data_IF_468568993311
#
_entry.id   IF_468568993311
#
_cell.length_a   1.000
_cell.length_b   1.000
_cell.length_c   1.000
_cell.angle_alpha   90.00
_cell.angle_beta   90.00
_cell.angle_gamma   90.00
#
_symmetry.space_group_name_H-M   'P 1'
#
loop_
_entity.id
_entity.type
_entity.pdbx_description
1 polymer ?
#
# COMPACT_ATOMS: atom_id res chain seq x y z
N UNK A 1 0.80 30.27 11.97
CA UNK A 1 -0.06 30.13 12.95
C UNK A 1 -0.94 28.35 12.72
N UNK A 2 -1.16 28.20 11.48
CA UNK A 2 -1.85 27.47 10.87
C UNK A 2 -1.14 25.98 10.79
N UNK A 3 0.10 25.83 10.72
CA UNK A 3 0.86 24.87 10.71
C UNK A 3 1.09 24.43 12.46
N UNK A 4 0.92 25.14 13.67
CA UNK A 4 0.75 25.07 14.78
C UNK A 4 -0.01 23.83 15.38
N UNK A 5 -1.33 24.79 14.75
CA UNK A 5 -2.74 24.08 14.83
C UNK A 5 -2.42 22.90 14.29
N UNK A 6 -2.22 22.82 12.76
CA UNK A 6 -1.87 21.10 12.09
C UNK A 6 -1.24 20.66 13.41
N UNK A 7 0.22 20.58 13.68
CA UNK A 7 0.91 20.21 14.54
C UNK A 7 -0.10 19.29 15.78
N UNK A 8 -0.84 20.34 16.75
CA UNK A 8 -1.46 20.22 17.62
C UNK A 8 -2.68 19.47 16.94
N UNK A 9 -3.32 18.95 15.83
CA UNK A 9 -4.22 18.29 15.88
C UNK A 9 -3.83 16.98 15.33
N UNK A 10 -2.63 16.96 14.64
CA UNK A 10 -1.84 15.31 14.51
C UNK A 10 -1.65 14.62 15.87
N UNK A 11 -0.94 15.62 16.83
CA UNK A 11 -0.60 14.96 17.94
C UNK A 11 -2.02 14.57 18.97
N UNK A 12 -2.80 15.90 18.84
CA UNK A 12 -4.31 15.28 19.68
C UNK A 12 -4.63 14.05 19.16
N UNK A 13 -4.82 13.57 18.16
CA UNK A 13 -5.23 12.29 17.44
C UNK A 13 -4.74 11.38 18.13
N UNK A 14 -3.20 11.34 18.25
CA UNK A 14 -2.38 10.22 19.05
C UNK A 14 -2.76 10.02 20.46
N UNK A 15 -3.05 10.97 21.12
CA UNK A 15 -3.32 11.23 22.49
C UNK A 15 -4.49 11.01 22.56
N UNK A 16 -5.66 11.22 21.92
CA UNK A 16 -7.57 10.36 22.00
C UNK A 16 -7.07 9.13 21.59
N UNK A 17 -6.24 9.06 20.56
CA UNK A 17 -6.47 7.06 19.99
C UNK A 17 -5.98 6.21 21.48
N UNK A 18 -4.95 6.81 22.29
CA UNK A 18 -3.78 6.46 23.21
C UNK A 18 -4.70 6.18 24.17
N UNK A 19 -5.69 7.47 24.58
CA UNK A 19 -6.22 7.84 25.44
C UNK A 19 -7.75 6.22 25.31
N UNK A 20 -8.67 6.19 24.36
CA UNK A 20 -9.16 5.86 24.11
C UNK A 20 -8.94 4.32 24.61
N UNK A 21 -7.70 3.87 23.89
CA UNK A 21 -7.01 2.41 24.33
C UNK A 21 -7.31 1.87 25.88
N UNK A 22 -6.55 3.15 26.79
CA UNK A 22 -6.50 2.97 27.88
C UNK A 22 -7.52 2.85 29.04
N UNK A 23 -8.25 3.87 28.42
CA UNK A 23 -9.70 3.33 29.54
C UNK A 23 -11.10 2.79 28.88
N UNK A 24 -11.00 2.27 27.27
CA UNK A 24 -12.04 1.65 26.97
C UNK A 24 -11.39 0.04 27.12
N UNK A 25 -9.89 -0.26 27.36
CA UNK A 25 -9.70 -1.68 27.72
C UNK A 25 -10.15 -2.72 26.33
N UNK A 26 -10.89 -3.74 26.33
CA UNK A 26 -11.12 -5.12 25.38
C UNK A 26 -12.56 -4.58 24.86
N UNK A 27 -12.85 -3.18 25.39
CA UNK A 27 -14.20 -2.61 24.61
C UNK A 27 -13.80 -1.52 23.60
N UNK A 28 -13.26 -1.72 22.95
CA UNK A 28 -12.75 -0.64 22.05
C UNK A 28 -13.91 0.03 20.56
N UNK A 29 -14.26 1.26 20.36
CA UNK A 29 -15.18 1.41 19.63
C UNK A 29 -14.62 1.19 17.97
N UNK A 30 -14.78 0.20 17.57
CA UNK A 30 -14.36 -0.48 16.46
C UNK A 30 -13.18 -0.23 15.48
N UNK A 31 -12.57 -0.94 14.75
CA UNK A 31 -11.52 -0.56 13.82
C UNK A 31 -12.02 0.99 12.92
N UNK A 32 -10.97 1.86 13.53
CA UNK A 32 -11.29 3.46 12.65
C UNK A 32 -9.94 3.04 11.58
N UNK A 33 -10.25 2.30 10.82
CA UNK A 33 -9.82 1.95 9.72
C UNK A 33 -10.30 1.67 8.56
N UNK A 34 -9.97 2.30 7.22
CA UNK A 34 -10.68 2.35 6.08
C UNK A 34 -10.95 1.21 5.49
N UNK A 35 -10.19 0.03 5.60
CA UNK A 35 -10.43 -1.14 5.10
C UNK A 35 -11.63 -1.72 5.58
N UNK A 36 -11.96 -1.28 6.64
CA UNK A 36 -13.79 -1.60 7.12
C UNK A 36 -14.51 -1.45 6.47
N UNK A 37 -14.35 -0.62 5.25
CA UNK A 37 -15.78 0.10 3.99
C UNK A 37 -15.83 -1.54 3.35
N UNK A 38 -14.67 -1.75 2.87
CA UNK A 38 -14.66 -2.82 1.85
C UNK A 38 -14.53 -4.41 2.56
N UNK A 39 -14.22 -4.34 3.94
CA UNK A 39 -14.37 -5.56 4.33
C UNK A 39 -15.31 -5.62 5.15
N UNK A 40 -15.49 -4.82 5.93
CA UNK A 40 -16.91 -5.38 6.57
C UNK A 40 -18.43 -4.53 5.82
N UNK A 41 -18.68 -3.70 5.15
CA UNK A 41 -19.82 -3.13 4.44
C UNK A 41 -20.17 -3.83 3.49
N UNK A 42 -19.09 -3.73 1.97
CA UNK A 42 -18.81 -4.25 0.95
C UNK A 42 -19.34 -5.89 0.84
N UNK A 43 -18.44 -6.40 2.03
CA UNK A 43 -18.27 -7.92 2.14
C UNK A 43 -19.80 -8.77 3.05
N UNK A 44 -20.11 -7.97 4.24
CA UNK A 44 -21.00 -8.63 5.11
C UNK A 44 -22.23 -7.68 5.20
N UNK A 45 -22.32 -6.59 5.09
CA UNK A 45 -23.39 -5.86 5.18
C UNK A 45 -22.91 -5.26 6.68
N UNK A 46 -22.22 -4.75 7.20
CA UNK A 46 -22.12 -4.65 8.39
C UNK A 46 -21.35 -3.20 8.60
N UNK A 47 -22.05 -2.78 9.11
CA UNK A 47 -21.86 -0.95 9.15
C UNK A 47 -21.17 -1.15 10.71
N UNK A 48 -19.91 -0.75 10.93
CA UNK A 48 -18.94 -0.33 11.99
C UNK A 48 -18.65 1.24 12.21
N UNK A 49 -17.68 1.54 13.26
CA UNK A 49 -17.03 2.62 13.57
C UNK A 49 -16.33 2.84 11.97
N UNK A 50 -15.57 2.26 11.62
CA UNK A 50 -14.90 1.94 10.16
C UNK A 50 -15.49 2.60 9.28
N UNK A 51 -16.70 2.12 9.19
CA UNK A 51 -17.58 2.62 7.78
C UNK A 51 -18.21 4.01 8.15
N UNK A 52 -18.12 4.15 9.49
CA UNK A 52 -18.69 5.66 9.52
C UNK A 52 -17.68 6.49 9.60
N UNK A 53 -16.46 6.39 9.55
CA UNK A 53 -15.06 6.88 9.77
C UNK A 53 -15.02 7.17 7.95
N UNK A 54 -15.22 6.30 7.02
CA UNK A 54 -15.13 6.53 5.65
C UNK A 54 -15.86 7.31 5.44
N UNK A 55 -17.19 6.83 5.78
CA UNK A 55 -18.15 7.98 4.94
C UNK A 55 -18.11 9.54 5.31
N UNK A 56 -17.73 9.70 7.05
CA UNK A 56 -17.53 10.93 7.15
C UNK A 56 -16.14 11.50 6.22
N UNK A 57 -15.39 10.70 6.49
CA UNK A 57 -14.10 11.47 5.22
C UNK A 57 -14.44 11.31 4.16
N UNK A 58 -15.31 10.52 3.88
CA UNK A 58 -15.40 10.67 2.00
C UNK A 58 -16.29 12.39 2.07
N UNK A 59 -17.56 12.32 2.97
CA UNK A 59 -18.33 13.61 3.02
C UNK A 59 -17.51 14.82 3.61
N UNK A 60 -16.56 15.02 4.14
CA UNK A 60 -15.49 15.86 4.69
C UNK A 60 -14.56 16.20 3.29
N UNK A 61 -14.07 15.29 2.49
CA UNK A 61 -13.47 15.12 1.43
C UNK A 61 -13.91 16.24 0.23
N UNK A 62 -15.89 16.00 0.21
CA UNK A 62 -16.39 16.62 -0.99
C UNK A 62 -16.40 18.53 -0.45
N UNK A 63 -16.42 18.79 0.95
CA UNK A 63 -16.37 19.52 1.49
C UNK A 63 -14.89 20.20 1.43
N UNK A 64 -14.16 20.04 2.08
CA UNK A 64 -12.66 20.14 2.65
C UNK A 64 -11.20 20.01 1.83
N UNK A 65 -11.68 19.02 0.69
CA UNK A 65 -10.60 18.59 0.22
C UNK A 65 -10.22 17.16 1.51
N UNK A 66 -8.91 16.99 0.73
CA UNK A 66 -8.38 15.44 1.86
C UNK A 66 -8.05 16.03 2.80
N UNK A 67 -8.67 17.03 3.44
CA UNK A 67 -8.51 17.99 4.39
C UNK A 67 -8.15 16.46 5.96
N UNK A 68 -8.84 15.60 6.18
CA UNK A 68 -8.38 14.30 6.80
C UNK A 68 -7.08 14.09 6.93
N UNK A 69 -6.36 13.70 5.43
CA UNK A 69 -5.16 13.56 5.48
C UNK A 69 -4.15 14.16 5.76
N UNK A 70 -3.99 15.51 5.70
CA UNK A 70 -3.13 16.53 6.14
C UNK A 70 -3.31 16.67 7.77
N UNK A 71 -4.71 16.75 7.86
CA UNK A 71 -4.84 17.04 9.73
C UNK A 71 -5.23 16.07 10.69
N UNK A 72 -5.44 14.67 10.05
CA UNK A 72 -6.30 13.90 11.37
C UNK A 72 -5.39 12.33 10.96
N UNK A 73 -4.71 12.50 9.58
CA UNK A 73 -4.62 10.70 9.26
C UNK A 73 -3.21 10.14 10.35
N UNK A 74 -3.58 9.67 11.30
CA UNK A 74 -2.61 9.37 12.67
C UNK A 74 -1.34 8.63 11.49
N UNK A 75 -1.27 8.32 9.95
CA UNK A 75 -0.44 7.87 9.10
C UNK A 75 0.59 8.74 8.36
N UNK A 76 -0.39 9.53 8.61
CA UNK A 76 0.40 11.22 7.98
C UNK A 76 0.78 11.88 8.91
N UNK A 77 0.63 12.00 10.06
CA UNK A 77 1.32 12.34 11.51
C UNK A 77 2.64 11.73 11.43
N UNK A 78 2.81 10.13 11.54
CA UNK A 78 3.79 9.50 11.35
C UNK A 78 4.85 9.86 10.15
N UNK A 79 4.69 9.68 9.24
CA UNK A 79 5.41 10.39 7.99
C UNK A 79 6.06 12.02 8.64
N UNK A 80 5.19 12.93 8.79
CA UNK A 80 5.48 14.00 9.52
C UNK A 80 6.79 14.07 10.70
N UNK A 81 6.36 13.83 11.44
CA UNK A 81 7.49 12.78 12.68
C UNK A 81 8.74 12.44 11.41
N UNK A 82 8.39 11.74 11.19
CA UNK A 82 9.73 10.92 9.92
C UNK A 82 10.83 12.21 9.40
N UNK A 83 9.87 13.41 9.14
CA UNK A 83 10.25 14.03 7.67
C UNK A 83 11.30 15.13 9.08
N UNK A 84 10.56 15.80 10.49
CA UNK A 84 11.07 16.09 11.25
C UNK A 84 12.19 15.59 12.13
N UNK A 85 12.23 14.62 12.26
CA UNK A 85 13.42 13.87 12.78
C UNK A 85 14.66 13.96 11.95
N UNK A 86 14.29 13.34 10.76
CA UNK A 86 15.59 13.12 9.50
C UNK A 86 16.24 14.91 9.13
N UNK A 87 15.24 15.70 9.24
CA UNK A 87 15.90 16.87 8.96
C UNK A 87 16.70 17.17 10.56
N UNK A 88 15.95 17.14 11.53
CA UNK A 88 17.05 17.26 12.79
C UNK A 88 18.54 16.54 12.35
N UNK A 89 18.59 15.65 12.47
CA UNK A 89 19.58 14.42 11.86
C UNK A 89 20.26 15.01 10.85
N UNK A 90 20.00 16.49 10.26
CA UNK A 90 20.89 16.96 8.67
C UNK A 90 20.18 16.25 7.50
N UNK A 91 19.41 14.97 7.42
CA UNK A 91 19.04 14.77 6.56
C UNK A 91 17.97 15.96 5.72
N UNK A 92 18.00 15.78 4.61
CA UNK A 92 16.80 16.11 3.43
C UNK A 92 16.75 15.62 2.38
N UNK A 93 15.45 14.71 2.40
CA UNK A 93 15.53 13.76 1.52
C UNK A 93 14.81 14.27 0.02
N UNK A 94 15.26 14.21 -1.37
CA UNK A 94 14.14 14.51 -2.31
C UNK A 94 13.01 13.77 -2.46
N UNK A 95 11.92 14.95 -2.89
CA UNK A 95 11.00 14.31 -3.24
C UNK A 95 11.23 13.19 -4.68
N UNK A 96 10.42 11.92 -4.66
CA UNK A 96 11.09 11.41 -5.99
C UNK A 96 9.28 11.30 -6.59
N UNK A 97 8.93 11.61 -7.84
CA UNK A 97 8.28 11.66 -8.39
C UNK A 97 8.28 10.70 -9.44
N UNK A 98 7.37 9.85 -9.64
CA UNK A 98 7.09 9.08 -11.13
C UNK A 98 5.73 9.14 -11.33
N UNK A 99 5.22 9.19 -12.80
CA UNK A 99 3.75 9.19 -12.86
C UNK A 99 3.68 7.84 -13.10
N UNK A 100 4.08 6.82 -13.42
CA UNK A 100 3.82 5.32 -13.40
C UNK A 100 3.52 4.54 -12.02
N UNK A 101 4.31 4.85 -10.98
CA UNK A 101 4.27 4.74 -9.46
C UNK A 101 3.09 5.25 -8.49
N UNK A 102 2.61 6.24 -8.98
CA UNK A 102 1.61 6.68 -8.45
C UNK A 102 0.13 6.33 -8.90
N UNK A 103 0.29 5.19 -9.46
CA UNK A 103 -1.03 4.09 -10.26
C UNK A 103 -0.64 3.13 -9.20
N UNK A 104 0.03 2.63 -8.45
CA UNK A 104 0.38 1.42 -7.36
C UNK A 104 -0.65 1.63 -6.27
N UNK A 105 -0.64 2.75 -5.56
CA UNK A 105 -2.13 3.21 -4.71
C UNK A 105 -3.58 2.52 -5.45
N UNK A 106 -3.77 2.98 -6.64
CA UNK A 106 -4.89 2.77 -7.39
C UNK A 106 -4.84 1.05 -7.83
N UNK A 107 -3.58 0.46 -7.77
CA UNK A 107 -3.39 -1.01 -8.12
C UNK A 107 -4.38 -1.72 -6.73
N UNK A 108 -3.21 -1.39 -5.64
CA UNK A 108 -3.62 -1.55 -4.37
C UNK A 108 -5.07 -1.86 -4.02
N UNK A 109 -5.61 -0.87 -4.26
CA UNK A 109 -7.18 -0.38 -3.70
C UNK A 109 -7.80 -1.14 -4.23
N UNK A 110 -7.52 -1.64 -5.89
CA UNK A 110 -8.21 -2.71 -6.64
C UNK A 110 -8.37 -3.87 -6.36
N UNK A 111 -6.87 -4.39 -6.40
CA UNK A 111 -6.61 -6.06 -5.81
C UNK A 111 -6.64 -6.49 -4.64
N UNK A 112 -6.67 -5.93 -3.46
CA UNK A 112 -6.58 -6.29 -2.26
C UNK A 112 -7.81 -5.99 -1.52
N UNK A 113 -8.74 -4.55 -1.99
CA UNK A 113 -9.49 -4.15 -0.93
C UNK A 113 -11.07 -4.18 -1.64
N UNK A 114 -11.14 -3.59 -3.32
CA UNK A 114 -12.20 -3.85 -4.36
C UNK A 114 -12.74 -5.20 -4.81
N UNK A 115 -11.68 -5.50 -5.46
CA UNK A 115 -12.37 -6.90 -5.63
C UNK A 115 -12.29 -8.03 -5.19
N UNK A 116 -11.67 -8.49 -4.38
CA UNK A 116 -11.99 -9.52 -3.40
C UNK A 116 -13.37 -9.74 -2.68
N UNK A 117 -13.76 -8.31 -2.03
CA UNK A 117 -14.45 -8.25 -1.34
C UNK A 117 -15.65 -8.22 -2.19
N UNK A 118 -15.99 -7.62 -3.24
CA UNK A 118 -16.60 -7.37 -4.33
C UNK A 118 -17.22 -9.02 -4.82
N UNK A 119 -16.31 -10.01 -5.16
CA UNK A 119 -16.24 -10.66 -5.40
C UNK A 119 -17.14 -12.00 -4.39
N UNK A 120 -16.67 -11.50 -3.17
CA UNK A 120 -17.22 -12.09 -2.11
C UNK A 120 -18.73 -11.84 -1.93
N UNK A 121 -18.92 -10.69 -1.96
CA UNK A 121 -20.38 -10.63 -2.33
C UNK A 121 -21.32 -10.71 -3.33
N UNK A 122 -20.57 -10.58 -4.33
CA UNK A 122 -21.54 -11.35 -5.66
C UNK A 122 -21.86 -12.76 -5.41
N UNK A 123 -20.60 -13.30 -4.65
CA UNK A 123 -21.12 -15.07 -4.61
C UNK A 123 -21.64 -15.26 -3.43
N UNK A 124 -21.61 -14.67 -2.16
CA UNK A 124 -22.41 -14.83 -1.09
C UNK A 124 -23.17 -13.61 -0.67
N UNK A 125 -24.16 -13.46 -1.34
CA UNK A 125 -24.83 -12.29 -1.09
C UNK A 125 -25.65 -12.40 0.56
N UNK A 126 -25.22 -10.57 1.13
CA UNK A 126 -25.80 -10.62 2.57
C UNK A 126 -27.41 -10.30 2.69
N UNK A 127 -28.03 -10.75 3.47
CA UNK A 127 -29.46 -10.81 3.54
C UNK A 127 -29.59 -9.86 4.40
N UNK A 128 -29.10 -8.85 4.88
CA UNK A 128 -29.64 -7.84 5.86
C UNK A 128 -28.61 -6.87 6.32
N UNK A 129 -28.54 -5.77 6.57
CA UNK A 129 -27.68 -4.63 6.76
C UNK A 129 -27.65 -4.82 8.75
N UNK A 130 -26.57 -4.72 9.47
CA UNK A 130 -26.23 -5.33 10.48
C UNK A 130 -25.60 -3.98 11.05
N UNK A 131 -25.69 -3.59 12.36
CA UNK A 131 -24.86 -2.31 12.94
C UNK A 131 -24.10 -2.97 14.60
N UNK A 132 -22.87 -3.00 13.86
CA UNK A 132 -21.95 -3.98 15.65
C UNK A 132 -20.86 -2.42 15.38
N UNK A 133 -21.19 -1.50 16.26
CA UNK A 133 -19.80 -0.72 16.80
C UNK A 133 -19.03 -1.03 17.34
N UNK A 134 -18.88 -1.90 18.32
CA UNK A 134 -18.22 -2.73 19.07
C UNK A 134 -16.80 -4.01 18.54
N UNK A 135 -15.78 -3.69 19.45
CA UNK A 135 -15.08 -4.56 18.85
C UNK A 135 -13.85 -5.35 19.91
N UNK A 136 -13.89 -6.70 20.24
CA UNK A 136 -13.52 -7.40 21.78
C UNK A 136 -11.92 -7.11 21.68
N UNK A 137 -11.17 -7.02 20.40
CA UNK A 137 -9.68 -6.83 20.66
C UNK A 137 -9.13 -6.00 19.49
N UNK A 138 -8.45 -5.23 20.10
CA UNK A 138 -7.69 -4.00 19.66
C UNK A 138 -6.55 -5.08 19.04
N UNK A 139 -6.15 -5.87 19.33
CA UNK A 139 -4.86 -6.58 18.55
C UNK A 139 -5.40 -7.54 17.12
N UNK A 140 -7.06 -7.39 16.55
CA UNK A 140 -7.32 -7.93 15.33
C UNK A 140 -6.97 -6.95 14.80
N UNK A 141 -6.38 -5.66 14.43
CA UNK A 141 -6.38 -4.84 13.57
C UNK A 141 -4.37 -4.48 13.49
N UNK A 142 -3.75 -5.32 14.36
CA UNK A 142 -2.32 -5.09 14.42
C UNK A 142 -1.65 -6.45 14.11
N UNK A 143 -1.24 -6.62 12.67
CA UNK A 143 -0.57 -7.54 11.83
C UNK A 143 0.67 -8.44 13.02
N UNK A 144 0.31 -8.40 14.35
CA UNK A 144 1.45 -8.88 15.50
C UNK A 144 2.84 -7.09 15.14
N UNK A 145 3.27 -7.58 16.94
CA UNK A 145 4.11 -7.04 17.02
C UNK A 145 5.43 -6.60 16.34
N UNK A 146 6.05 -7.89 15.94
CA UNK A 146 6.95 -7.41 14.65
C UNK A 146 6.73 -6.54 13.55
N UNK A 147 5.54 -7.43 12.80
CA UNK A 147 5.09 -7.35 11.22
C UNK A 147 4.79 -5.54 11.56
N UNK A 148 4.11 -5.23 12.72
CA UNK A 148 3.60 -3.76 12.91
C UNK A 148 4.58 -2.85 13.52
N UNK A 149 6.02 -3.46 13.93
CA UNK A 149 6.87 -2.56 14.10
C UNK A 149 7.85 -2.36 12.75
N UNK A 150 7.94 -3.19 11.96
CA UNK A 150 8.57 -3.54 10.77
C UNK A 150 7.38 -2.50 9.35
N UNK A 151 6.47 -2.50 9.69
CA UNK A 151 5.82 -1.87 8.86
C UNK A 151 5.73 0.05 9.02
N UNK A 152 5.77 0.02 10.64
CA UNK A 152 6.04 1.57 11.00
C UNK A 152 7.91 1.85 10.47
N UNK A 153 8.01 1.27 10.81
CA UNK A 153 9.67 1.55 10.06
C UNK A 153 10.13 1.57 8.60
N UNK A 154 9.54 1.18 7.99
CA UNK A 154 9.82 0.99 6.51
C UNK A 154 8.80 1.82 5.93
N UNK A 155 7.57 1.56 5.94
CA UNK A 155 6.33 2.56 5.81
C UNK A 155 6.51 3.87 6.39
N UNK A 156 6.66 4.28 7.72
CA UNK A 156 6.34 5.34 8.50
C UNK A 156 7.92 6.23 8.19
N UNK A 157 9.22 5.41 8.22
CA UNK A 157 10.17 6.32 8.18
C UNK A 157 11.19 6.15 7.05
N UNK A 158 11.41 5.08 6.73
CA UNK A 158 12.53 4.49 5.60
C UNK A 158 11.76 5.23 3.90
N UNK A 159 10.52 4.77 4.03
CA UNK A 159 10.21 5.56 3.03
C UNK A 159 10.17 6.86 3.08
N UNK A 160 9.87 7.81 3.62
CA UNK A 160 10.09 9.59 4.13
C UNK A 160 11.72 9.60 3.62
N UNK A 161 13.02 8.67 3.82
CA UNK A 161 14.23 8.64 3.44
C UNK A 161 14.40 8.57 2.58
N UNK A 162 13.82 8.21 1.67
CA UNK A 162 14.11 6.96 0.60
C UNK A 162 13.21 8.14 -0.57
N UNK A 163 11.95 8.49 -0.75
CA UNK A 163 11.08 9.15 -1.14
C UNK A 163 10.47 10.32 -1.38
N UNK A 164 10.98 11.08 0.24
CA UNK A 164 10.86 12.39 0.28
C UNK A 164 9.44 12.46 1.60
N UNK A 165 9.27 13.37 1.95
CA UNK A 165 7.74 13.63 2.82
C UNK A 165 6.92 13.20 1.82
N UNK A 166 6.07 12.93 2.68
CA UNK A 166 4.53 11.71 2.34
C UNK A 166 4.83 10.93 1.36
N UNK A 167 6.14 10.37 0.81
CA UNK A 167 6.38 9.14 0.31
C UNK A 167 5.32 8.27 0.29
N UNK A 168 4.72 7.34 1.40
CA UNK A 168 3.85 6.85 1.85
C UNK A 168 2.37 6.80 1.49
N UNK A 169 2.31 8.27 1.24
CA UNK A 169 0.71 8.74 1.04
C UNK A 169 0.63 9.12 -0.60
N UNK A 170 1.76 8.87 -1.07
CA UNK A 170 1.82 8.98 -2.90
C UNK A 170 2.02 7.68 -3.44
N UNK A 171 2.91 7.30 -3.08
CA UNK A 171 2.95 5.83 -3.45
C UNK A 171 2.50 4.28 -3.05
N UNK A 172 1.75 4.41 -2.04
CA UNK A 172 1.01 2.71 -1.06
C UNK A 172 -0.05 3.49 -0.82
N UNK A 173 -0.72 4.36 -0.47
CA UNK A 173 -1.95 4.52 0.39
C UNK A 173 -2.99 4.25 -0.43
N UNK A 174 -4.06 3.51 -0.58
CA UNK A 174 -4.87 3.06 -1.28
C UNK A 174 -6.06 3.95 -0.96
N UNK A 175 -5.89 4.22 0.10
CA UNK A 175 -6.95 5.73 0.95
C UNK A 175 -7.20 6.86 0.49
N UNK A 176 -5.58 7.07 0.02
CA UNK A 176 -5.24 8.44 -0.91
C UNK A 176 -5.83 8.40 -2.34
N UNK A 177 -5.44 7.42 -2.87
CA UNK A 177 -6.20 6.90 -4.12
C UNK A 177 -7.74 6.76 -4.15
N UNK A 178 -8.54 6.14 -3.02
CA UNK A 178 -9.51 6.23 -3.21
C UNK A 178 -10.53 8.03 -3.07
N UNK A 179 -9.84 8.66 -1.88
CA UNK A 179 -10.00 10.10 -1.88
C UNK A 179 -9.83 11.20 -2.63
N UNK A 180 -9.34 10.76 -3.74
CA UNK A 180 -9.24 11.35 -4.84
C UNK A 180 -10.49 11.92 -5.53
N UNK A 181 -11.29 10.85 -6.15
CA UNK A 181 -12.52 11.06 -6.17
C UNK A 181 -13.25 12.52 -5.92
N UNK A 182 -13.84 12.10 -4.64
CA UNK A 182 -14.44 13.35 -4.30
C UNK A 182 -13.41 14.32 -3.91
N UNK A 183 -12.13 14.66 -3.89
CA UNK A 183 -11.33 15.53 -3.85
C UNK A 183 -11.57 16.72 -5.18
N UNK A 184 -11.53 16.08 -6.05
CA UNK A 184 -11.85 16.74 -7.84
C UNK A 184 -12.83 18.06 -7.37
N UNK A 185 -14.05 17.42 -6.77
CA UNK A 185 -15.26 18.09 -6.35
C UNK A 185 -14.81 18.81 -4.89
N UNK A 186 -13.72 19.13 -4.32
CA UNK A 186 -13.87 19.52 -3.38
C UNK A 186 -14.02 21.43 -3.47
N UNK A 187 -15.15 21.81 -2.63
CA UNK A 187 -15.33 23.22 -2.38
C UNK A 187 -14.51 23.88 -2.21
N UNK A 188 -14.12 23.83 -1.15
CA UNK A 188 -12.15 24.01 -0.83
C UNK A 188 -11.23 23.91 -1.47
N UNK A 189 -10.55 24.72 -1.44
CA UNK A 189 -9.33 24.71 -2.32
C UNK A 189 -8.49 25.88 -2.14
N UNK A 190 -6.94 25.52 -2.20
CA UNK A 190 -5.97 26.32 -2.33
C UNK A 190 -6.34 27.61 -3.31
N UNK A 191 -6.37 29.00 -3.19
CA UNK A 191 -7.04 29.59 -4.42
C UNK A 191 -5.58 30.54 -4.61
N UNK A 192 -5.63 31.38 -5.87
CA UNK A 192 -5.23 32.45 -5.63
C UNK A 192 -5.98 33.87 -5.33
N UNK A 193 -5.21 34.50 -4.84
CA UNK A 193 -6.11 36.07 -4.11
C UNK A 193 -5.78 37.41 -4.71
N UNK A 194 -4.86 36.81 -5.73
CA UNK A 194 -3.85 38.28 -6.08
C UNK A 194 -2.36 38.43 -5.38
N UNK A 195 -1.93 39.41 -6.75
CA UNK A 195 -0.33 39.56 -5.86
C UNK A 195 0.54 38.58 -6.13
N UNK A 196 0.82 37.28 -6.83
CA UNK A 196 1.46 35.89 -6.87
C UNK A 196 2.89 37.10 -7.68
N UNK A 197 3.72 36.57 -6.80
CA UNK A 197 5.36 37.31 -7.33
C UNK A 197 6.07 36.17 -8.16
N UNK A 198 5.61 34.68 -8.39
CA UNK A 198 5.73 33.70 -9.25
C UNK A 198 7.42 33.17 -8.57
N UNK A 199 7.68 33.21 -7.33
CA UNK A 199 8.08 33.06 -6.10
C UNK A 199 9.19 31.52 -6.40
N UNK A 200 8.01 30.75 -6.46
CA UNK A 200 7.80 29.32 -6.32
C UNK A 200 8.16 28.81 -5.22
N UNK A 201 8.46 29.57 -3.74
CA UNK A 201 8.13 29.25 -2.49
C UNK A 201 7.00 27.87 -1.86
N UNK A 202 6.12 28.23 -2.57
CA UNK A 202 4.62 27.16 -2.63
C UNK A 202 5.40 26.14 -3.00
N UNK A 203 5.66 25.48 -4.33
CA UNK A 203 6.28 24.83 -4.85
C UNK A 203 6.82 23.57 -3.91
N UNK A 204 7.94 24.88 -3.18
CA UNK A 204 9.11 23.96 -3.01
C UNK A 204 8.73 23.83 -1.82
N UNK A 205 7.68 24.18 -0.87
CA UNK A 205 7.57 23.98 0.64
C UNK A 205 6.34 22.73 0.48
N UNK A 206 6.02 21.93 -1.00
CA UNK A 206 5.10 21.51 -1.15
C UNK A 206 5.38 20.19 -0.53
N UNK A 207 4.60 19.50 0.32
CA UNK A 207 5.01 18.37 1.03
C UNK A 207 4.88 17.04 0.40
N UNK A 208 3.84 16.62 -0.81
CA UNK A 208 3.47 16.29 -1.79
C UNK A 208 4.02 16.68 -3.29
N UNK A 209 4.78 17.57 -3.44
CA UNK A 209 5.66 17.81 -4.56
C UNK A 209 4.60 17.95 -5.41
N UNK A 210 3.76 18.83 -5.31
CA UNK A 210 2.66 19.46 -6.65
C UNK A 210 3.36 20.46 -6.52
N UNK A 211 3.51 21.34 -8.25
CA UNK A 211 3.83 22.44 -9.13
C UNK A 211 2.48 23.63 -8.17
N UNK A 212 2.03 23.38 -7.04
CA UNK A 212 1.87 25.00 -6.80
C UNK A 212 2.00 25.88 -7.78
N UNK A 213 3.15 26.56 -7.68
CA UNK A 213 2.84 27.94 -8.48
C UNK A 213 2.97 27.59 -9.80
N UNK A 214 3.23 26.41 -11.01
CA UNK A 214 2.32 26.51 -12.01
C UNK A 214 0.54 26.47 -11.92
N UNK A 215 0.28 25.44 -10.90
CA UNK A 215 -1.34 25.48 -10.60
C UNK A 215 -2.39 26.77 -10.56
N UNK A 216 -1.71 27.29 -9.80
CA UNK A 216 -1.95 28.49 -9.23
C UNK A 216 -2.06 30.07 -10.93
N UNK A 217 -1.14 29.78 -11.38
CA UNK A 217 -0.96 31.45 -12.39
C UNK A 217 -1.53 30.28 -13.45
N UNK A 218 -1.89 29.13 -13.74
CA UNK A 218 -2.73 28.81 -14.82
C UNK A 218 -4.07 28.31 -14.82
N UNK A 219 -4.60 28.05 -13.26
CA UNK A 219 -5.83 27.41 -13.24
C UNK A 219 -6.34 28.56 -11.68
N UNK A 220 -5.66 29.37 -11.16
CA UNK A 220 -6.20 30.47 -10.31
C UNK A 220 -6.57 29.37 -8.96
N UNK A 221 -6.04 28.03 -9.37
CA UNK A 221 -5.84 26.90 -7.75
C UNK A 221 -5.50 26.12 -7.91
N UNK A 222 -5.17 25.45 -6.81
CA UNK A 222 -4.93 24.13 -6.74
C UNK A 222 -5.52 22.69 -7.57
N UNK A 223 -5.68 22.09 -8.46
CA UNK A 223 -6.15 21.40 -9.17
C UNK A 223 -5.84 20.06 -9.11
N UNK A 224 -4.78 19.53 -8.38
CA UNK A 224 -4.22 18.33 -8.18
C UNK A 224 -5.09 17.63 -7.37
N UNK A 225 -5.47 16.25 -7.27
CA UNK A 225 -6.03 15.40 -6.22
C UNK A 225 -5.11 14.80 -5.61
N UNK A 226 -3.88 14.89 -5.50
CA UNK A 226 -3.25 14.81 -4.40
C UNK A 226 -2.93 15.98 -3.46
N UNK A 227 -3.42 16.79 -3.36
CA UNK A 227 -3.31 17.58 -2.28
C UNK A 227 -4.29 17.76 -1.31
N UNK A 228 -3.37 17.77 0.25
CA UNK A 228 -3.94 16.98 1.39
C UNK A 228 -3.86 18.36 2.24
N UNK A 229 -4.89 19.26 1.73
CA UNK A 229 -4.79 20.34 1.87
C UNK A 229 -4.52 20.92 3.39
N UNK A 230 -3.25 20.59 3.51
CA UNK A 230 -2.35 20.74 4.18
C UNK A 230 -1.81 22.31 4.92
N UNK A 231 -2.17 23.14 4.10
CA UNK A 231 -2.00 24.75 4.20
C UNK A 231 -0.26 25.13 4.57
N UNK A 232 0.87 24.51 3.57
CA UNK A 232 2.01 24.83 4.56
C UNK A 232 2.31 25.90 3.23
N UNK A 233 1.68 25.68 2.13
CA UNK A 233 1.91 27.05 0.95
C UNK A 233 1.44 27.91 0.98
N UNK A 234 0.11 27.79 1.98
CA UNK A 234 -0.66 29.19 1.75
C UNK A 234 0.45 30.30 2.93
N UNK A 235 0.91 29.39 4.02
CA UNK A 235 1.65 30.38 5.46
C UNK A 235 2.85 30.14 4.48
N UNK A 236 3.54 29.71 3.60
CA UNK A 236 4.86 30.07 3.25
C UNK A 236 4.77 31.02 2.35
N UNK A 237 3.94 31.34 1.80
CA UNK A 237 3.61 32.28 0.30
C UNK A 237 4.69 34.09 0.98
N UNK A 238 4.93 34.26 0.80
CA UNK A 238 5.93 35.89 1.16
C UNK A 238 4.62 37.16 0.74
N UNK A 239 4.21 37.23 -0.38
CA UNK A 239 2.94 37.97 -0.94
C UNK A 239 1.20 37.80 -0.62
N UNK A 240 1.55 36.45 0.57
CA UNK A 240 0.03 35.90 1.07
C UNK A 240 -0.64 36.08 -0.25
N UNK A 241 -0.69 35.46 -1.73
CA UNK A 241 -0.68 35.84 -2.45
C UNK A 241 -2.08 34.35 -3.01
N UNK A 242 -1.86 33.35 -2.22
CA UNK A 242 -2.40 32.71 -2.28
C UNK A 242 -3.52 31.93 -0.65
N UNK A 243 -4.69 31.69 -0.97
CA UNK A 243 -5.21 31.30 0.40
C UNK A 243 -6.55 29.62 0.06
N UNK A 244 -6.45 29.06 1.46
CA UNK A 244 -7.82 28.27 1.20
C UNK A 244 -9.00 28.54 1.28
N UNK A 245 -9.43 28.89 0.56
CA UNK A 245 -11.33 29.33 0.21
C UNK A 245 -11.95 28.42 -0.14
N UNK A 246 -13.05 28.67 0.29
CA UNK A 246 -14.35 28.32 -0.07
C UNK A 246 -14.91 28.97 -1.57
N UNK A 247 -15.47 27.76 -2.64
CA UNK A 247 -16.10 28.06 -4.09
C UNK A 247 -17.32 27.38 -4.03
N UNK A 248 -18.56 27.79 -4.71
CA UNK A 248 -18.97 26.61 -5.49
C UNK A 248 -18.58 26.29 -6.71
N UNK A 249 -18.55 24.76 -6.65
CA UNK A 249 -17.95 23.90 -7.65
C UNK A 249 -19.01 23.94 -8.57
N UNK A 250 -19.98 24.14 -8.97
CA UNK A 250 -21.28 23.93 -9.65
C UNK A 250 -21.03 25.14 -10.92
N UNK A 251 -20.38 26.42 -10.02
CA UNK A 251 -20.43 27.56 -11.18
C UNK A 251 -18.81 27.13 -11.90
N UNK A 252 -18.09 26.94 -11.53
CA UNK A 252 -16.67 26.58 -12.14
C UNK A 252 -16.17 25.50 -12.91
N UNK A 253 -16.32 24.68 -11.88
CA UNK A 253 -16.08 22.83 -12.19
C UNK A 253 -16.54 22.53 -13.24
N UNK A 254 -18.10 23.17 -13.02
CA UNK A 254 -18.95 22.48 -14.80
C UNK A 254 -18.50 22.60 -15.81
N UNK A 255 -17.98 24.22 -16.03
CA UNK A 255 -17.22 24.55 -17.04
C UNK A 255 -16.57 24.32 -17.27
N UNK A 256 -14.92 23.75 -16.41
CA UNK A 256 -13.66 22.89 -16.44
C UNK A 256 -14.10 21.53 -16.96
N UNK A 257 -15.24 21.33 -15.81
CA UNK A 257 -15.17 19.38 -16.64
C UNK A 257 -15.98 19.55 -17.74
N UNK A 258 -17.07 19.99 -17.85
CA UNK A 258 -17.49 20.03 -19.26
C UNK A 258 -16.40 20.55 -20.76
N UNK A 259 -15.52 21.49 -20.31
CA UNK A 259 -14.59 21.70 -20.95
C UNK A 259 -13.18 20.92 -21.04
N UNK A 260 -13.08 19.91 -20.01
CA UNK A 260 -12.66 18.56 -19.92
C UNK A 260 -13.02 17.38 -20.69
N UNK A 261 -14.36 16.71 -20.14
CA UNK A 261 -15.47 16.28 -20.96
C UNK A 261 -15.26 16.53 -22.40
N UNK A 262 -15.79 17.57 -23.07
CA UNK A 262 -15.43 18.18 -24.44
C UNK A 262 -14.68 17.83 -24.93
N UNK A 263 -13.53 18.17 -24.65
CA UNK A 263 -12.27 18.20 -25.46
C UNK A 263 -10.89 17.22 -25.21
N UNK A 264 -10.83 16.37 -24.08
CA UNK A 264 -10.01 15.93 -22.95
C UNK A 264 -10.99 14.18 -23.04
N UNK A 265 -12.27 13.50 -22.92
CA UNK A 265 -12.83 12.69 -22.41
C UNK A 265 -12.96 11.64 -24.08
N UNK A 266 -13.40 12.38 -25.26
CA UNK A 266 -12.91 11.79 -26.70
C UNK A 266 -11.45 11.91 -27.15
N UNK A 267 -10.29 12.89 -26.82
CA UNK A 267 -9.06 12.94 -26.93
C UNK A 267 -8.41 12.04 -26.46
N UNK A 268 -7.43 11.18 -27.16
CA UNK A 268 -6.70 10.07 -26.62
C UNK A 268 -5.82 11.03 -26.16
N UNK A 269 -5.46 12.44 -26.06
CA UNK A 269 -4.41 13.24 -25.64
C UNK A 269 -3.88 12.89 -24.07
N UNK A 270 -4.81 12.83 -23.60
CA UNK A 270 -4.81 12.89 -21.57
C UNK A 270 -4.20 11.08 -21.55
N UNK A 271 -3.88 10.51 -22.52
CA UNK A 271 -3.55 8.53 -22.61
C UNK A 271 -2.30 9.33 -23.21
N UNK A 272 -1.64 9.73 -24.19
CA UNK A 272 -0.79 10.19 -24.95
C UNK A 272 -0.10 11.18 -23.97
N UNK A 273 -0.44 12.08 -23.32
CA UNK A 273 0.56 13.04 -22.41
C UNK A 273 0.83 11.99 -21.57
N UNK A 274 0.01 11.05 -20.81
CA UNK A 274 0.83 10.20 -19.82
C UNK A 274 1.97 9.34 -20.32
N UNK A 275 1.43 8.99 -21.74
CA UNK A 275 2.34 8.19 -22.45
C UNK A 275 3.44 8.68 -22.99
N UNK A 276 3.60 9.89 -23.09
CA UNK A 276 4.57 11.09 -23.68
C UNK A 276 5.21 11.94 -22.26
N UNK A 277 4.82 11.14 -21.05
CA UNK A 277 5.53 12.21 -19.59
C UNK A 277 5.78 10.71 -18.87
N UNK A 278 5.66 9.29 -19.35
CA UNK A 278 6.35 8.36 -19.10
C UNK A 278 7.53 8.19 -19.45
N UNK A 279 8.68 8.49 -18.85
CA UNK A 279 10.24 8.21 -18.46
C UNK A 279 10.20 6.69 -18.96
N UNK A 280 11.80 6.21 -19.72
CA UNK A 280 11.71 4.91 -19.78
C UNK A 280 11.89 3.92 -18.81
N UNK A 281 12.63 4.78 -18.01
CA UNK A 281 12.94 3.95 -16.49
C UNK A 281 11.42 3.49 -15.45
N UNK A 282 10.50 4.72 -15.71
CA UNK A 282 9.12 4.45 -15.03
C UNK A 282 8.42 3.38 -15.25
N UNK A 283 8.64 2.78 -16.85
CA UNK A 283 8.18 1.55 -17.88
C UNK A 283 8.31 0.73 -17.15
N UNK A 284 9.91 0.28 -16.44
CA UNK A 284 10.47 -0.59 -15.52
C UNK A 284 10.13 -0.68 -14.42
N UNK A 285 9.63 0.40 -13.51
CA UNK A 285 9.83 0.55 -12.42
C UNK A 285 8.59 -0.31 -11.55
N UNK A 286 7.36 -0.11 -12.41
CA UNK A 286 6.06 -0.37 -11.97
C UNK A 286 6.00 -1.84 -11.91
N UNK A 287 6.18 -2.93 -12.90
CA UNK A 287 6.58 -3.69 -12.99
C UNK A 287 7.39 -4.67 -12.20
N UNK A 288 8.32 -4.37 -11.55
CA UNK A 288 9.19 -4.47 -11.15
C UNK A 288 8.82 -4.08 -9.52
N UNK A 289 8.36 -3.06 -9.07
CA UNK A 289 7.29 -2.83 -7.67
C UNK A 289 6.33 -3.54 -7.75
N UNK A 290 5.51 -4.21 -8.59
CA UNK A 290 4.69 -4.78 -8.28
C UNK A 290 4.95 -6.33 -8.43
N UNK A 291 5.71 -7.18 -9.31
CA UNK A 291 6.53 -8.80 -9.20
C UNK A 291 6.82 -8.85 -7.72
N UNK A 292 7.98 -7.57 -7.73
CA UNK A 292 8.87 -7.95 -5.97
C UNK A 292 7.99 -7.79 -4.96
N UNK A 293 6.98 -6.78 -4.91
CA UNK A 293 6.15 -6.46 -3.96
C UNK A 293 5.43 -8.14 -3.34
N UNK A 294 4.37 -8.92 -4.97
CA UNK A 294 3.58 -9.91 -4.73
C UNK A 294 4.81 -11.01 -4.05
N UNK A 295 5.91 -10.97 -4.29
CA UNK A 295 6.88 -12.20 -4.14
C UNK A 295 7.41 -12.05 -2.55
N UNK A 296 7.37 -10.76 -2.02
CA UNK A 296 8.24 -10.57 -1.12
C UNK A 296 6.58 -11.10 -0.02
N UNK A 297 5.34 -10.34 -0.33
CA UNK A 297 4.08 -11.15 0.30
C UNK A 297 4.08 -12.51 0.14
N UNK A 298 3.98 -13.03 -0.21
CA UNK A 298 3.86 -14.48 -1.11
C UNK A 298 5.01 -15.19 -0.53
N UNK A 299 6.13 -14.78 -0.12
CA UNK A 299 7.49 -15.50 0.42
C UNK A 299 7.05 -15.69 2.28
N UNK A 300 7.19 -13.98 2.56
CA UNK A 300 7.19 -14.18 4.03
C UNK A 300 6.08 -13.96 4.84
N UNK A 301 4.86 -13.93 4.15
CA UNK A 301 3.48 -13.48 4.65
C UNK A 301 3.74 -12.36 5.76
N UNK A 302 4.41 -10.88 4.87
CA UNK A 302 4.29 -9.32 5.52
C UNK A 302 3.39 -8.77 5.75
N UNK A 303 2.34 -9.01 4.91
CA UNK A 303 1.28 -8.14 4.38
C UNK A 303 1.50 -7.01 3.10
N UNK A 304 0.41 -6.90 2.33
CA UNK A 304 0.28 -6.06 1.36
C UNK A 304 1.52 -4.64 1.75
N UNK A 305 1.32 -4.00 2.62
CA UNK A 305 1.60 -2.45 3.17
C UNK A 305 3.49 -2.95 2.98
N UNK A 306 3.51 -3.61 3.96
CA UNK A 306 4.99 -3.55 4.06
C UNK A 306 5.91 -4.24 3.31
N UNK A 307 5.39 -4.83 2.10
CA UNK A 307 5.98 -6.07 1.10
C UNK A 307 6.15 -5.11 0.12
N UNK A 308 4.79 -4.22 -0.31
CA UNK A 308 4.97 -2.88 -1.08
C UNK A 308 5.77 -1.85 -1.14
N UNK A 309 5.66 -1.49 0.38
CA UNK A 309 6.86 -0.23 0.71
C UNK A 309 8.34 -0.93 0.56
N UNK A 310 8.88 -2.33 0.60
CA UNK A 310 9.84 -2.61 0.55
C UNK A 310 9.95 -2.69 -0.84
N UNK A 311 9.18 -3.17 -1.85
CA UNK A 311 9.80 -3.36 -2.98
C UNK A 311 9.82 -1.84 -3.80
N UNK A 312 8.97 -1.16 -3.18
CA UNK A 312 8.76 0.49 -3.63
C UNK A 312 10.01 1.22 -3.29
N UNK A 313 10.75 1.02 -2.22
CA UNK A 313 12.17 1.30 -1.74
C UNK A 313 13.01 0.93 -2.45
N UNK A 314 13.05 -0.65 -2.83
CA UNK A 314 13.97 -1.14 -3.54
C UNK A 314 13.72 -0.66 -5.11
N UNK A 315 12.88 -0.97 -5.79
CA UNK A 315 12.98 -0.29 -6.73
C UNK A 315 13.29 0.92 -7.59
N UNK A 316 12.75 2.06 -6.84
CA UNK A 316 13.10 3.21 -6.85
C UNK A 316 14.74 3.54 -6.36
N UNK A 317 15.30 3.18 -5.62
CA UNK A 317 16.81 2.90 -5.67
C UNK A 317 17.25 2.39 -6.87
N UNK A 318 16.96 1.61 -7.27
CA UNK A 318 17.44 1.17 -8.58
C UNK A 318 17.45 2.02 -10.11
N UNK A 319 16.43 2.56 -10.00
CA UNK A 319 16.00 3.37 -11.60
C UNK A 319 15.96 4.66 -11.15
N UNK A 320 15.57 5.19 -9.99
CA UNK A 320 15.59 6.95 -10.07
C UNK A 320 16.21 7.28 -8.82
N UNK A 321 16.70 6.75 -7.92
CA UNK A 321 16.64 7.81 -6.86
C UNK A 321 18.40 7.29 -6.29
N UNK A 322 19.51 7.24 -6.96
CA UNK A 322 20.58 7.02 -6.21
C UNK A 322 21.12 8.06 -4.64
N UNK A 323 20.88 7.82 -3.93
CA UNK A 323 21.40 8.24 -2.56
C UNK A 323 22.20 8.80 -2.58
N UNK A 324 21.90 10.34 -2.68
CA UNK A 324 22.92 11.48 -2.14
C UNK A 324 23.84 11.09 -1.28
N UNK A 325 23.53 10.87 0.11
CA UNK A 325 24.08 10.64 1.17
C UNK A 325 25.17 9.53 0.86
N UNK A 326 25.42 8.55 -0.02
CA UNK A 326 25.78 7.51 -0.34
C UNK A 326 27.11 7.62 -1.37
N UNK A 327 28.07 7.41 -1.44
CA UNK A 327 29.23 7.22 -2.26
C UNK A 327 28.61 6.50 -3.55
N UNK A 328 29.26 6.78 -4.68
CA UNK A 328 29.20 5.44 -5.90
C UNK A 328 29.39 3.95 -5.54
N UNK A 329 30.59 3.62 -4.92
CA UNK A 329 30.47 2.76 -4.60
C UNK A 329 29.49 1.84 -3.54
N UNK A 330 28.91 2.41 -2.39
CA UNK A 330 28.16 1.61 -1.68
C UNK A 330 26.39 2.13 -2.58
N UNK A 331 26.28 3.08 -3.24
CA UNK A 331 25.06 2.87 -4.11
C UNK A 331 25.22 1.49 -4.76
N UNK A 332 26.30 1.03 -5.61
CA UNK A 332 26.74 0.27 -6.70
C UNK A 332 26.16 -1.18 -5.46
N UNK A 333 27.09 -1.42 -4.75
CA UNK A 333 26.87 -2.47 -3.21
C UNK A 333 25.41 -2.92 -2.97
N UNK A 334 24.79 -1.52 -2.45
CA UNK A 334 23.12 -1.94 -2.07
C UNK A 334 22.16 -2.19 -3.91
N UNK A 335 22.73 -1.60 -4.93
CA UNK A 335 21.93 -1.89 -6.08
C UNK A 335 22.00 -3.52 -6.56
N UNK A 336 23.18 -3.70 -6.16
CA UNK A 336 23.97 -5.10 -6.85
C UNK A 336 22.78 -6.44 -5.57
N UNK A 337 23.08 -5.97 -4.33
CA UNK A 337 22.35 -6.25 -3.17
C UNK A 337 20.80 -7.10 -3.78
N UNK A 338 20.29 -5.85 -3.49
CA UNK A 338 18.85 -5.81 -4.48
C UNK A 338 18.55 -6.72 -5.62
N UNK A 339 18.80 -6.43 -6.35
CA UNK A 339 19.75 -7.31 -7.62
C UNK A 339 19.35 -9.13 -7.20
N UNK A 340 20.43 -9.19 -6.12
CA UNK A 340 20.54 -10.47 -6.04
C UNK A 340 19.31 -10.83 -5.03
N UNK A 341 18.77 -10.49 -4.60
CA UNK A 341 17.64 -10.73 -3.56
C UNK A 341 16.51 -10.85 -4.59
N UNK A 342 16.69 -9.95 -5.64
CA UNK A 342 15.30 -10.09 -6.82
C UNK A 342 15.62 -11.52 -7.41
N UNK A 343 16.65 -12.00 -8.13
CA UNK A 343 17.02 -13.25 -8.47
C UNK A 343 16.87 -14.17 -7.60
N UNK A 344 16.95 -14.65 -6.60
CA UNK A 344 16.68 -15.06 -5.77
C UNK A 344 15.39 -15.62 -5.38
N UNK A 345 14.59 -14.44 -5.25
CA UNK A 345 13.18 -15.19 -4.86
C UNK A 345 12.57 -15.24 -6.32
N UNK A 346 12.86 -14.75 -7.48
CA UNK A 346 12.34 -15.12 -9.18
C UNK A 346 12.78 -16.50 -9.12
N UNK A 347 14.01 -16.94 -9.16
CA UNK A 347 14.62 -18.53 -8.87
C UNK A 347 13.70 -19.36 -7.93
N UNK A 348 12.70 -19.00 -6.76
CA UNK A 348 12.05 -19.43 -5.72
C UNK A 348 10.70 -19.80 -6.43
N UNK A 349 10.16 -18.80 -7.09
CA UNK A 349 8.72 -18.51 -7.63
C UNK A 349 8.58 -19.25 -8.73
N UNK A 350 9.94 -19.43 -9.89
CA UNK A 350 10.46 -20.06 -10.88
C UNK A 350 9.94 -21.62 -10.46
N UNK A 351 10.90 -21.84 -9.73
CA UNK A 351 10.71 -23.62 -9.36
C UNK A 351 9.09 -23.95 -8.75
N UNK A 352 8.97 -23.10 -7.95
CA UNK A 352 7.13 -23.24 -7.63
C UNK A 352 6.61 -23.57 -8.81
N UNK A 353 6.69 -22.71 -9.34
CA UNK A 353 5.62 -22.77 -10.90
C UNK A 353 5.72 -24.01 -11.63
N UNK A 354 7.60 -24.64 -12.16
CA UNK A 354 7.69 -25.51 -12.96
C UNK A 354 7.10 -26.67 -12.20
N UNK A 355 7.53 -26.56 -10.08
CA UNK A 355 6.90 -28.25 -10.03
C UNK A 355 5.21 -28.14 -9.52
N UNK A 356 4.41 -27.12 -9.59
CA UNK A 356 2.95 -27.23 -9.57
C UNK A 356 2.60 -27.59 -11.00
N UNK A 357 3.12 -26.94 -11.94
CA UNK A 357 2.87 -27.43 -13.56
C UNK A 357 2.75 -28.80 -13.50
N UNK A 358 4.16 -29.34 -13.60
CA UNK A 358 4.45 -30.67 -13.60
C UNK A 358 3.35 -31.57 -12.35
N UNK A 359 2.87 -31.32 -11.48
CA UNK A 359 2.17 -31.78 -10.50
C UNK A 359 1.02 -31.94 -11.12
N UNK A 360 0.40 -30.89 -11.81
CA UNK A 360 -1.05 -30.94 -11.88
C UNK A 360 -1.38 -31.06 -13.66
N UNK A 361 0.02 -31.89 -14.65
CA UNK A 361 -0.07 -32.50 -15.42
C UNK A 361 0.12 -33.74 -14.79
N UNK A 362 0.58 -34.26 -13.59
CA UNK A 362 0.86 -35.18 -12.99
C UNK A 362 2.22 -36.19 -13.70
N UNK A 363 3.14 -35.45 -14.16
CA UNK A 363 4.39 -35.49 -14.49
C UNK A 363 5.38 -35.58 -12.86
N UNK A 364 4.76 -36.56 -12.04
CA UNK A 364 5.51 -36.80 -10.67
C UNK A 364 6.91 -36.46 -10.70
N UNK A 365 7.67 -37.30 -11.48
CA UNK A 365 9.34 -37.67 -11.42
C UNK A 365 9.74 -36.11 -11.77
N UNK A 366 9.57 -35.27 -13.18
CA UNK A 366 9.71 -33.58 -13.19
C UNK A 366 9.85 -32.67 -12.21
N UNK A 367 7.87 -33.30 -11.44
CA UNK A 367 7.63 -31.65 -10.74
C UNK A 367 8.67 -32.20 -9.12
N UNK A 368 9.28 -33.44 -8.56
CA UNK A 368 9.80 -33.50 -7.79
C UNK A 368 11.14 -32.38 -7.41
N UNK A 369 12.21 -32.41 -8.32
CA UNK A 369 13.05 -31.94 -8.38
C UNK A 369 13.64 -30.08 -8.05
N UNK A 370 11.94 -29.68 -8.74
CA UNK A 370 11.73 -28.73 -8.77
C UNK A 370 10.96 -28.43 -7.19
N UNK A 371 10.25 -28.60 -7.01
CA UNK A 371 9.59 -28.62 -5.00
C UNK A 371 10.67 -28.89 -4.31
N UNK A 372 11.15 -29.81 -4.47
CA UNK A 372 12.97 -29.84 -3.45
C UNK A 372 13.73 -28.96 -3.40
N UNK A 373 13.65 -28.22 -5.04
CA UNK A 373 14.78 -27.18 -5.13
C UNK A 373 13.83 -25.51 -4.31
N UNK A 374 12.83 -25.86 -4.47
CA UNK A 374 11.91 -24.65 -3.62
C UNK A 374 12.05 -24.71 -2.52
N UNK A 375 12.00 -26.20 -1.85
CA UNK A 375 11.66 -25.76 -0.23
C UNK A 375 12.89 -25.59 -0.38
N UNK A 376 14.42 -25.92 -0.52
CA UNK A 376 15.80 -25.57 0.10
C UNK A 376 15.91 -23.91 0.06
N UNK A 377 15.10 -23.49 -1.13
CA UNK A 377 15.54 -22.36 -1.54
C UNK A 377 14.54 -21.39 -0.54
N UNK A 378 13.62 -21.89 0.01
CA UNK A 378 12.51 -20.95 0.61
C UNK A 378 12.76 -20.52 2.07
N UNK A 379 12.61 -19.37 2.09
CA UNK A 379 13.21 -18.65 3.55
C UNK A 379 12.13 -19.21 4.68
N UNK A 380 11.00 -19.54 4.67
CA UNK A 380 9.93 -20.08 5.97
C UNK A 380 9.67 -21.53 5.21
N UNK A 381 9.61 -22.76 6.11
CA UNK A 381 9.04 -24.08 5.72
C UNK A 381 7.93 -23.77 5.71
N UNK A 382 7.29 -24.53 4.78
CA UNK A 382 5.88 -24.83 4.41
C UNK A 382 5.63 -26.07 4.01
N UNK A 383 4.54 -26.42 5.17
CA UNK A 383 3.60 -27.54 5.13
C UNK A 383 2.96 -28.03 3.89
N UNK A 384 2.80 -27.39 3.18
CA UNK A 384 1.90 -27.75 1.94
C UNK A 384 3.04 -28.30 0.91
N UNK A 385 3.81 -27.74 0.96
CA UNK A 385 5.14 -28.44 -0.54
C UNK A 385 5.45 -29.87 0.04
N UNK A 386 5.65 -29.47 1.56
CA UNK A 386 6.26 -31.24 2.32
C UNK A 386 4.87 -32.03 2.09
N UNK A 387 3.42 -31.44 2.10
CA UNK A 387 2.56 -32.96 1.55
C UNK A 387 2.61 -33.37 0.25
N UNK A 388 2.76 -32.19 -1.07
CA UNK A 388 3.05 -32.44 -2.46
C UNK A 388 3.68 -33.37 -2.54
N UNK A 389 4.81 -32.93 -2.01
CA UNK A 389 6.11 -34.29 -2.38
C UNK A 389 6.22 -35.94 -1.70
N UNK A 390 5.15 -35.81 -0.41
CA UNK A 390 4.98 -36.70 0.40
C UNK A 390 3.82 -37.51 -1.05
N UNK A 391 2.65 -36.84 -1.73
CA UNK A 391 2.14 -37.32 -2.46
C UNK A 391 2.76 -38.03 -3.77
N UNK A 392 3.47 -37.32 -4.11
CA UNK A 392 4.35 -37.61 -5.26
C UNK A 392 5.28 -39.01 -5.00
N UNK A 393 6.16 -38.75 -4.00
CA UNK A 393 6.83 -40.18 -3.71
C UNK A 393 5.79 -41.24 -3.04
N UNK A 394 5.15 -41.44 -2.72
CA UNK A 394 4.00 -42.56 -2.62
C UNK A 394 3.28 -42.61 -4.01
N UNK A 395 3.01 -42.04 -4.59
CA UNK A 395 2.81 -42.02 -6.61
C UNK A 395 4.05 -43.05 -7.05
N UNK A 396 5.01 -42.99 -6.48
CA UNK A 396 6.23 -43.23 -7.15
C UNK A 396 6.74 -44.34 -6.21
N UNK A 397 6.08 -44.69 -5.19
CA UNK A 397 6.41 -46.14 -4.33
C UNK A 397 7.40 -45.97 -3.59
N UNK A 398 7.95 -44.35 -3.67
CA UNK A 398 9.33 -44.32 -2.27
C UNK A 398 8.54 -43.91 -1.21
N UNK A 399 7.85 -45.15 -0.59
CA UNK A 399 7.34 -44.94 1.02
C UNK A 399 7.93 -43.89 2.21
N UNK A 400 9.22 -44.29 2.05
CA UNK A 400 9.81 -43.83 3.01
C UNK A 400 10.19 -42.06 2.96
N UNK A 401 10.66 -41.98 1.90
CA UNK A 401 10.69 -40.55 1.63
C UNK A 401 9.30 -39.35 1.85
N UNK A 402 7.96 -40.51 1.26
CA UNK A 402 6.59 -40.13 1.41
C UNK A 402 6.20 -39.57 3.08
N UNK A 403 6.55 -40.93 3.62
CA UNK A 403 6.50 -40.85 5.06
C UNK A 403 7.21 -39.52 6.06
N UNK A 404 8.29 -39.20 5.14
CA UNK A 404 9.37 -38.41 6.24
C UNK A 404 8.33 -37.00 5.63
N UNK A 405 8.17 -37.16 4.23
CA UNK A 405 7.71 -35.27 3.96
C UNK A 405 5.80 -35.42 4.41
N UNK A 406 5.54 -36.45 4.64
CA UNK A 406 4.08 -35.74 5.30
C UNK A 406 4.58 -35.90 6.67
N UNK A 407 4.87 -36.86 7.52
CA UNK A 407 5.71 -35.75 9.14
C UNK A 407 5.73 -34.91 9.09
N UNK A 408 6.88 -34.32 7.99
CA UNK A 408 7.44 -32.76 8.65
C UNK A 408 6.40 -31.56 8.03
N UNK A 409 5.29 -32.27 7.27
CA UNK A 409 4.34 -31.36 7.20
C UNK A 409 3.52 -30.86 8.19
N UNK A 410 3.50 -32.18 8.78
CA UNK A 410 2.47 -32.22 9.99
C UNK A 410 3.04 -30.85 11.24
N UNK A 411 4.26 -31.35 11.29
CA UNK A 411 4.94 -30.14 12.18
C UNK A 411 5.19 -29.50 11.92
N UNK A 412 5.44 -28.53 10.49
CA UNK A 412 4.94 -27.51 10.24
C UNK A 412 3.75 -26.52 10.88
N UNK A 413 2.43 -27.49 10.11
CA UNK A 413 1.27 -27.17 10.30
C UNK A 413 0.24 -28.36 10.55
N UNK A 414 0.36 -28.04 12.45
CA UNK A 414 -0.45 -29.46 13.02
C UNK A 414 -1.48 -29.59 12.37
N UNK A 415 -2.56 -28.62 12.23
CA UNK A 415 -4.04 -28.38 11.67
C UNK A 415 -4.43 -28.69 10.72
N UNK A 416 -3.33 -29.32 9.56
CA UNK A 416 -3.43 -30.23 8.46
C UNK A 416 -3.99 -31.27 8.05
N UNK A 417 -5.23 -31.42 7.83
CA UNK A 417 -5.64 -33.07 8.10
C UNK A 417 -4.99 -34.07 6.89
N UNK A 418 -4.91 -33.57 5.80
CA UNK A 418 -4.69 -34.04 4.60
C UNK A 418 -3.27 -35.52 4.74
N UNK A 419 -2.05 -34.87 5.28
CA UNK A 419 -1.12 -35.99 5.62
C UNK A 419 -1.42 -36.86 6.45
N UNK A 420 -2.34 -36.87 7.62
CA UNK A 420 -2.79 -37.55 8.62
C UNK A 420 -3.54 -38.94 6.96
N UNK A 421 -4.25 -38.41 6.40
CA UNK A 421 -4.90 -39.32 5.91
C UNK A 421 -3.97 -40.40 5.23
N UNK A 422 -2.32 -39.43 4.45
CA UNK A 422 -2.10 -40.23 3.61
C UNK A 422 -1.05 -40.54 4.44
N UNK A 423 -0.51 -40.43 5.59
CA UNK A 423 0.13 -42.00 6.50
C UNK A 423 -0.84 -43.02 7.12
N UNK A 424 -2.06 -42.79 6.74
CA UNK A 424 -2.55 -43.69 7.44
C UNK A 424 -2.24 -45.02 5.93
N UNK A 425 -2.14 -44.43 4.56
CA UNK A 425 -2.44 -45.07 3.53
C UNK A 425 -0.95 -46.05 3.43
N UNK A 426 0.15 -45.21 3.62
CA UNK A 426 1.37 -45.23 3.87
C UNK A 426 1.21 -46.88 4.61
N UNK A 427 1.31 -46.73 5.77
CA UNK A 427 1.19 -47.59 6.84
C UNK A 427 0.41 -48.59 6.85
N UNK A 428 -0.81 -48.97 5.95
CA UNK A 428 -1.91 -49.82 5.26
C UNK A 428 -0.58 -50.48 4.28
N UNK A 429 0.09 -49.88 3.67
CA UNK A 429 0.96 -50.27 2.31
C UNK A 429 2.43 -51.13 3.25
N UNK A 430 3.33 -50.64 4.25
CA UNK A 430 3.63 -51.10 5.00
C UNK A 430 3.61 -52.24 5.65
N UNK A 431 2.34 -52.59 6.03
CA UNK A 431 1.93 -53.74 6.72
C UNK A 431 1.35 -54.85 5.92
N UNK A 432 1.40 -54.73 4.48
CA UNK A 432 1.18 -55.66 3.57
C UNK A 432 2.31 -56.20 2.63
N UNK A 433 3.46 -55.61 3.01
CA UNK A 433 4.80 -56.00 2.34
C UNK A 433 5.78 -56.62 3.55
#
# INVERSE_FOLDING_TARGET
>A
MIQKLRIASLVGIHVLIFLHIYFFGDEIIGSLDFQEFFHSFIRFGVINAGVVLVILAFISTLIFGRFFCGWACHFGAVQELAWWALKKLGFTPKTVNSSLVTLLPIFILINFYIAPNLSHALNEPWTGISVNLGMPEIWAFLPGFVIGSLTFVVDGFLIVYFLGRKGFCRFLCPWGAFLKIPSSLAMFKVRNTGGCSECGDCTTNCPIGIDVSYEINNYDKVTNTNCTSCMICTEGCPTSAIAYKWENPLNENFQIFHYRLNKEMFSLKPIADLFYSIHAKDLFLLPIVLLFGFSIDGLYGMGHFLSFGIATIAGTQLFIAKNKYFNVKINLLISSFIVLIFIWHGLIKFSVWQGLEEYNNKNFERSIPHLERAIKLYPKPIGKFHFLLAEMYLKNNEYLKAKNHALRSLEINPNYNSPNDLLKKIDKIDLKN
#
